data_IF_327150617099
#
_entry.id   IF_327150617099
#
_cell.length_a   1.000
_cell.length_b   1.000
_cell.length_c   1.000
_cell.angle_alpha   90.00
_cell.angle_beta   90.00
_cell.angle_gamma   90.00
#
_symmetry.space_group_name_H-M   'P 1'
#
loop_
_entity.id
_entity.type
_entity.pdbx_description
1 polymer ?
#
# COMPACT_ATOMS: atom_id res chain seq x y z
N UNK A 1 25.61 -2.79 -2.79
CA UNK A 1 26.01 -2.76 -4.07
C UNK A 1 25.37 -1.68 -4.85
N UNK A 2 26.95 -1.43 -5.60
CA UNK A 2 26.48 -0.27 -6.40
C UNK A 2 25.32 -0.37 -7.62
N UNK A 3 24.98 0.66 -7.96
CA UNK A 3 23.87 0.63 -9.35
C UNK A 3 24.66 1.29 -11.01
N UNK A 4 24.62 0.67 -11.60
CA UNK A 4 24.66 1.81 -12.78
C UNK A 4 24.14 2.95 -13.25
N UNK A 5 25.05 3.43 -13.75
CA UNK A 5 24.20 4.70 -14.17
C UNK A 5 23.30 4.91 -14.74
N UNK A 6 22.66 3.73 -16.05
CA UNK A 6 21.69 3.63 -16.41
C UNK A 6 20.77 3.43 -15.20
N UNK A 7 20.69 2.43 -14.16
CA UNK A 7 19.84 2.11 -13.03
C UNK A 7 19.63 3.46 -12.67
N UNK A 8 20.62 4.20 -11.99
CA UNK A 8 20.77 5.33 -11.11
C UNK A 8 19.69 6.06 -11.56
N UNK A 9 19.62 6.53 -12.80
CA UNK A 9 19.09 7.43 -14.16
C UNK A 9 17.56 7.21 -14.10
N UNK A 10 17.47 6.06 -13.66
CA UNK A 10 15.25 5.83 -13.82
C UNK A 10 15.06 5.66 -12.50
N UNK A 11 15.38 5.76 -10.92
CA UNK A 11 15.30 6.47 -10.06
C UNK A 11 14.56 7.14 -9.76
N UNK A 12 15.23 8.26 -10.17
CA UNK A 12 14.79 9.71 -9.39
C UNK A 12 13.16 9.65 -9.88
N UNK A 13 12.96 9.18 -10.96
CA UNK A 13 10.89 9.88 -10.89
C UNK A 13 10.13 8.85 -10.75
N UNK A 14 10.64 7.68 -10.90
CA UNK A 14 9.91 6.20 -10.43
C UNK A 14 10.27 6.74 -8.84
N UNK A 15 11.05 6.95 -7.83
CA UNK A 15 10.74 7.10 -6.72
C UNK A 15 9.85 7.92 -6.11
N UNK A 16 10.37 9.20 -6.78
CA UNK A 16 9.14 10.65 -6.19
C UNK A 16 8.44 10.49 -6.83
N UNK A 17 7.68 9.47 -8.04
CA UNK A 17 6.12 9.08 -8.06
C UNK A 17 5.59 7.94 -7.11
N UNK A 18 6.32 7.68 -6.36
CA UNK A 18 6.08 6.09 -5.72
C UNK A 18 5.72 7.21 -4.31
N UNK A 19 6.65 8.08 -3.70
CA UNK A 19 7.15 8.50 -2.74
C UNK A 19 5.45 9.83 -2.73
N UNK A 20 5.27 10.36 -3.74
CA UNK A 20 4.13 11.32 -4.00
C UNK A 20 2.77 10.68 -3.82
N UNK A 21 2.41 9.40 -4.32
CA UNK A 21 1.35 8.51 -4.18
C UNK A 21 1.30 8.28 -2.38
N UNK A 22 2.01 7.82 -1.96
CA UNK A 22 2.03 6.93 -0.39
C UNK A 22 1.82 8.16 0.57
N UNK A 23 2.51 9.27 0.54
CA UNK A 23 2.64 10.39 1.76
C UNK A 23 1.61 11.58 1.21
N UNK A 24 1.51 12.27 -0.10
CA UNK A 24 1.03 13.21 -0.19
C UNK A 24 -0.50 12.76 -0.65
N UNK A 25 -0.82 11.58 -2.00
CA UNK A 25 -2.23 11.63 -2.55
C UNK A 25 -3.02 10.26 -0.93
N UNK A 26 -2.15 9.46 -0.77
CA UNK A 26 -2.85 8.41 0.03
C UNK A 26 -3.13 9.03 1.69
N UNK A 27 -2.39 10.01 2.39
CA UNK A 27 -1.75 10.49 3.36
C UNK A 27 -1.76 9.57 4.33
N UNK A 28 -0.52 8.28 3.90
CA UNK A 28 -0.13 7.72 4.92
C UNK A 28 0.78 8.19 5.74
N UNK A 29 0.71 7.88 7.15
CA UNK A 29 1.92 8.35 8.14
C UNK A 29 3.29 7.71 7.84
N UNK A 30 4.38 8.46 7.28
CA UNK A 30 5.69 8.08 7.58
C UNK A 30 6.04 7.72 8.62
N UNK A 31 7.07 6.27 9.07
CA UNK A 31 7.05 6.23 9.85
C UNK A 31 8.58 5.66 9.59
N UNK A 32 9.51 5.82 10.99
CA UNK A 32 11.07 5.36 11.09
C UNK A 32 11.52 3.93 9.53
N UNK A 33 12.35 4.14 9.30
CA UNK A 33 13.12 2.79 8.83
C UNK A 33 13.73 2.31 10.07
N UNK A 34 13.16 0.90 10.09
CA UNK A 34 13.65 0.09 11.08
C UNK A 34 12.79 0.34 12.34
N UNK A 35 11.70 0.95 12.42
CA UNK A 35 11.03 1.38 13.46
C UNK A 35 9.28 1.29 12.92
N UNK A 36 8.71 0.45 11.95
CA UNK A 36 8.16 0.44 11.46
C UNK A 36 6.54 -0.21 12.29
N UNK A 37 5.85 -0.18 12.82
CA UNK A 37 4.72 -0.49 13.70
C UNK A 37 3.45 -0.94 12.29
N UNK A 38 2.73 -1.51 12.56
CA UNK A 38 1.67 -1.92 11.68
C UNK A 38 0.59 -1.12 11.86
N UNK A 39 0.38 -1.04 11.08
CA UNK A 39 -1.12 -0.22 10.91
C UNK A 39 -2.48 -0.68 10.16
N UNK A 40 -3.91 -0.63 10.33
CA UNK A 40 -4.88 -1.32 9.67
C UNK A 40 -5.23 -1.13 8.13
N UNK A 41 -3.98 0.15 7.56
CA UNK A 41 -4.45 0.54 6.41
C UNK A 41 -4.07 -0.79 5.04
N UNK A 42 -4.69 -0.61 4.29
CA UNK A 42 -4.54 -1.78 2.94
C UNK A 42 -3.95 -0.78 1.38
N UNK A 43 -3.15 -1.10 1.02
CA UNK A 43 -2.77 -0.57 -0.27
C UNK A 43 -2.52 -1.69 -1.08
N UNK A 44 -3.88 -2.00 -2.60
CA UNK A 44 -3.88 -2.26 -3.42
C UNK A 44 -2.88 -1.75 -4.73
N UNK A 45 -1.65 -2.31 -4.95
CA UNK A 45 -0.92 -2.19 -6.01
C UNK A 45 -1.02 -2.99 -7.32
N UNK A 46 -1.98 -2.05 -8.36
CA UNK A 46 -2.05 -3.18 -9.94
C UNK A 46 -0.72 -2.65 -10.33
N UNK A 47 0.05 -4.07 -11.15
CA UNK A 47 0.67 -4.02 -11.89
C UNK A 47 2.45 -3.66 -11.28
N UNK A 48 2.39 -4.32 -10.07
CA UNK A 48 3.37 -4.31 -9.21
C UNK A 48 4.76 -4.96 -9.23
N UNK A 49 4.82 -4.95 -10.72
CA UNK A 49 6.18 -5.28 -11.04
C UNK A 49 6.63 -4.18 -12.06
N UNK A 50 6.18 -3.38 -12.27
CA UNK A 50 6.09 -2.28 -13.08
C UNK A 50 7.10 -1.37 -11.99
N UNK A 51 7.46 -0.27 -12.93
CA UNK A 51 8.51 0.62 -12.49
C UNK A 51 8.31 1.55 -11.07
N UNK A 52 6.95 2.10 -11.28
CA UNK A 52 6.70 2.49 -9.93
C UNK A 52 5.95 1.78 -8.98
N UNK A 53 5.54 0.44 -9.13
CA UNK A 53 4.83 -0.74 -8.47
C UNK A 53 6.01 -0.80 -7.36
N UNK A 54 7.37 -1.02 -8.12
CA UNK A 54 8.21 -2.22 -7.19
C UNK A 54 8.85 -1.08 -6.23
N UNK A 55 9.13 0.17 -6.78
CA UNK A 55 9.50 0.67 -5.18
C UNK A 55 8.42 1.62 -4.64
N UNK A 56 6.94 1.50 -5.00
CA UNK A 56 6.03 1.73 -4.03
C UNK A 56 6.24 0.90 -2.65
N UNK A 57 6.31 -0.63 -3.17
CA UNK A 57 5.62 -1.68 -2.29
C UNK A 57 7.41 -1.57 -1.59
N UNK A 58 8.52 -1.33 -1.71
CA UNK A 58 9.59 -1.31 -1.06
C UNK A 58 9.27 -0.17 0.05
N UNK A 59 8.96 1.28 -0.65
CA UNK A 59 8.60 2.56 -0.09
C UNK A 59 7.53 2.09 1.41
N UNK A 60 6.36 1.84 0.74
CA UNK A 60 5.20 1.31 1.83
C UNK A 60 5.89 0.37 2.78
N UNK A 61 6.30 -0.73 2.83
CA UNK A 61 6.95 -1.68 3.84
C UNK A 61 8.06 -1.30 4.50
N UNK A 62 8.89 0.04 4.06
CA UNK A 62 9.87 0.02 4.72
C UNK A 62 9.09 1.60 5.76
N UNK A 63 8.62 2.07 5.32
CA UNK A 63 7.98 3.45 6.04
C UNK A 63 6.65 3.62 6.17
N UNK A 64 5.55 3.07 6.16
CA UNK A 64 4.05 3.01 6.42
C UNK A 64 3.52 1.85 7.53
N UNK A 65 4.28 0.99 7.24
CA UNK A 65 3.38 -0.46 8.44
C UNK A 65 2.22 -0.87 7.61
N UNK A 66 1.53 -0.08 6.45
CA UNK A 66 0.64 -0.50 5.81
C UNK A 66 1.00 -2.35 5.26
N UNK A 67 -0.37 -2.97 5.42
CA UNK A 67 -0.53 -4.20 4.26
C UNK A 67 -0.61 -4.02 3.20
N UNK A 68 0.59 -4.35 2.00
CA UNK A 68 0.34 -3.65 0.78
C UNK A 68 -0.21 -5.48 0.39
N UNK A 69 -0.46 -5.17 -0.73
CA UNK A 69 -1.24 -6.33 -1.90
C UNK A 69 -1.10 -6.05 -3.24
N UNK A 70 -0.03 -7.07 -3.58
CA UNK A 70 0.35 -6.84 -5.09
C UNK A 70 -0.23 -8.15 -5.79
N UNK A 71 -0.76 -7.21 -7.42
CA UNK A 71 -1.13 -7.41 -8.45
C UNK A 71 0.07 -7.42 -9.84
N UNK A 72 0.05 -8.85 -10.23
CA UNK A 72 0.62 -8.86 -11.82
C UNK A 72 -0.34 -9.61 -12.68
N UNK A 73 -0.08 -9.47 -13.94
CA UNK A 73 -0.62 -10.24 -15.10
C UNK A 73 0.08 -11.39 -15.36
N UNK A 74 2.07 -11.56 -15.38
CA UNK A 74 2.45 -12.73 -15.66
C UNK A 74 2.64 -13.27 -14.78
N UNK A 75 3.47 -14.30 -14.73
CA UNK A 75 3.84 -15.57 -14.40
C UNK A 75 4.83 -14.69 -13.68
N UNK A 76 6.06 -14.33 -14.48
CA UNK A 76 7.03 -14.00 -14.23
C UNK A 76 7.35 -12.64 -13.26
N UNK A 77 6.42 -11.47 -13.16
CA UNK A 77 5.88 -10.25 -13.16
C UNK A 77 5.53 -10.86 -11.53
N UNK A 78 4.98 -11.81 -11.04
CA UNK A 78 4.83 -12.89 -9.80
C UNK A 78 5.28 -12.58 -8.84
N UNK A 79 6.72 -13.98 -9.63
CA UNK A 79 7.46 -14.31 -8.64
C UNK A 79 8.87 -12.60 -8.75
N UNK A 80 8.77 -11.99 -9.56
CA UNK A 80 9.50 -10.65 -9.05
C UNK A 80 8.89 -9.91 -8.26
N UNK A 81 7.90 -9.24 -8.02
CA UNK A 81 6.75 -8.92 -7.11
C UNK A 81 7.03 -9.52 -5.71
N UNK A 82 6.82 -11.01 -5.57
CA UNK A 82 6.88 -11.92 -4.84
C UNK A 82 8.59 -11.84 -4.15
N UNK A 83 9.20 -11.62 -4.68
CA UNK A 83 10.85 -11.66 -4.45
C UNK A 83 11.36 -10.12 -3.33
N UNK A 84 10.24 -8.90 -4.07
CA UNK A 84 10.45 -7.63 -3.38
C UNK A 84 9.81 -7.50 -2.22
N UNK A 85 8.50 -8.29 -1.84
CA UNK A 85 8.11 -8.34 -0.28
C UNK A 85 9.02 -9.33 0.55
N UNK A 86 9.68 -10.13 0.30
CA UNK A 86 10.32 -11.66 0.58
C UNK A 86 11.67 -10.49 1.23
N UNK A 87 12.45 -9.49 0.72
CA UNK A 87 13.52 -8.73 0.74
C UNK A 87 13.19 -8.06 1.65
N UNK A 88 11.75 -7.17 1.93
CA UNK A 88 11.58 -6.15 2.86
C UNK A 88 11.03 -7.26 4.25
N UNK A 89 11.83 -6.59 5.50
CA UNK A 89 11.17 -6.72 6.77
C UNK A 89 9.47 -6.22 6.79
N UNK A 90 8.70 -6.91 6.68
CA UNK A 90 7.20 -6.45 7.22
C UNK A 90 6.61 -7.33 6.84
N UNK A 91 5.39 -7.47 7.11
CA UNK A 91 4.02 -8.25 7.47
C UNK A 91 3.46 -8.34 6.13
N UNK A 92 3.71 -9.38 4.81
CA UNK A 92 3.59 -9.79 3.63
C UNK A 92 2.08 -10.00 3.67
N UNK A 93 1.05 -9.66 3.11
CA UNK A 93 -0.16 -10.04 2.92
C UNK A 93 -0.52 -10.43 0.96
N UNK A 94 0.28 -11.51 0.73
CA UNK A 94 0.40 -11.78 -0.21
C UNK A 94 -1.50 -12.25 -0.88
N UNK A 95 -1.57 -11.65 -1.86
CA UNK A 95 -2.79 -11.92 -2.32
C UNK A 95 -2.67 -11.60 -4.18
N UNK A 96 -1.82 -12.58 -4.92
CA UNK A 96 -1.17 -12.17 -6.30
C UNK A 96 -2.64 -12.50 -7.05
N UNK A 97 -3.42 -11.63 -8.03
CA UNK A 97 -4.35 -11.42 -8.29
C UNK A 97 -4.11 -11.93 -9.91
N UNK A 98 -4.46 -12.49 -10.80
CA UNK A 98 -4.29 -13.15 -11.65
C UNK A 98 -5.28 -12.54 -12.54
N UNK A 99 -5.39 -12.25 -14.16
CA UNK A 99 -5.85 -11.84 -15.55
C UNK A 99 -7.74 -11.05 -14.47
N UNK A 100 -8.33 -11.29 -13.50
CA UNK A 100 -9.80 -10.55 -13.72
C UNK A 100 -9.24 -10.00 -12.52
N UNK A 101 -8.90 -8.83 -12.36
CA UNK A 101 -8.82 -7.77 -10.90
C UNK A 101 -10.04 -7.20 -10.63
N UNK A 102 -11.29 -8.02 -10.32
CA UNK A 102 -12.40 -7.45 -10.15
C UNK A 102 -12.85 -8.73 -9.10
N UNK A 103 -12.62 -10.02 -9.32
CA UNK A 103 -13.16 -10.90 -8.30
C UNK A 103 -11.75 -10.63 -7.21
N UNK A 104 -11.20 -10.97 -7.45
CA UNK A 104 -9.59 -10.15 -6.90
C UNK A 104 -9.67 -9.27 -5.43
N UNK A 105 -10.32 -8.18 -6.32
CA UNK A 105 -10.67 -6.88 -5.23
C UNK A 105 -12.03 -7.39 -4.46
N UNK A 106 -12.94 -8.15 -4.78
CA UNK A 106 -14.22 -8.88 -3.55
C UNK A 106 -13.35 -9.96 -3.24
N UNK A 107 -12.84 -10.51 -3.25
CA UNK A 107 -12.16 -11.33 -2.79
C UNK A 107 -10.99 -10.86 -1.23
N UNK A 108 -10.94 -9.79 -1.37
CA UNK A 108 -9.86 -8.66 -0.71
C UNK A 108 -10.82 -8.14 -0.35
N UNK A 109 -11.69 -7.64 -0.38
CA UNK A 109 -12.78 -6.97 0.57
C UNK A 109 -13.14 -7.92 1.45
N UNK A 110 -13.97 -8.94 1.18
CA UNK A 110 -14.33 -9.99 1.96
C UNK A 110 -13.10 -10.54 3.38
N UNK A 111 -11.64 -10.90 2.69
CA UNK A 111 -11.23 -11.27 3.71
C UNK A 111 -10.78 -10.32 4.53
N UNK A 112 -10.74 -9.11 4.35
CA UNK A 112 -10.18 -8.09 5.33
C UNK A 112 -11.19 -7.37 6.29
N UNK A 113 -12.50 -7.83 5.84
CA UNK A 113 -13.70 -7.64 6.98
C UNK A 113 -14.19 -6.47 6.47
N UNK A 114 -13.91 -5.34 5.39
CA UNK A 114 -14.19 -4.59 5.21
C UNK A 114 -15.29 -4.27 4.79
N UNK A 115 -16.18 -3.73 6.07
CA UNK A 115 -17.48 -3.33 5.69
C UNK A 115 -17.58 -2.15 5.40
N UNK A 116 -18.77 -1.38 4.33
CA UNK A 116 -19.03 -0.14 4.07
C UNK A 116 -19.75 0.48 5.23
N UNK A 117 -20.07 -0.04 5.85
CA UNK A 117 -21.03 -0.05 7.60
C UNK A 117 -20.12 0.77 8.29
N UNK A 118 -18.83 0.59 8.10
CA UNK A 118 -17.65 0.89 9.18
C UNK A 118 -17.49 2.83 9.19
N UNK A 119 -17.47 3.19 7.80
CA UNK A 119 -17.50 5.24 7.55
C UNK A 119 -18.66 5.58 8.54
N UNK A 120 -19.77 5.08 8.44
CA UNK A 120 -20.96 5.93 9.22
C UNK A 120 -20.53 6.06 10.67
N UNK A 121 -19.78 5.90 11.13
CA UNK A 121 -19.81 6.04 13.09
C UNK A 121 -18.84 6.83 13.11
N UNK A 122 -18.94 8.19 12.62
CA UNK A 122 -18.48 9.22 13.22
C UNK A 122 -19.15 9.39 14.57
N UNK A 123 -18.37 10.12 16.13
CA UNK A 123 -19.60 10.36 16.74
C UNK A 123 -20.14 11.39 16.38
N UNK A 124 -21.37 11.31 16.57
CA UNK A 124 -22.08 12.65 16.56
C UNK A 124 -21.71 13.26 17.84
N UNK A 125 -20.90 14.14 17.63
CA UNK A 125 -20.72 15.46 19.01
C UNK A 125 -22.29 15.65 19.51
N UNK A 126 -23.07 15.37 20.62
CA UNK A 126 -24.07 15.55 21.12
C UNK A 126 -23.97 17.28 21.46
N UNK A 127 -24.23 17.96 20.60
CA UNK A 127 -24.15 19.87 20.41
C UNK A 127 -25.34 19.45 21.98
N UNK A 128 -25.52 19.68 23.19
CA UNK A 128 -26.48 20.50 24.49
C UNK A 128 -26.41 21.28 23.92
N UNK A 129 -28.05 21.50 23.33
CA UNK A 129 -28.83 22.83 23.57
C UNK A 129 -28.96 22.88 24.75
N UNK A 130 -28.05 23.61 25.68
CA UNK A 130 -28.51 24.25 26.68
C UNK A 130 -27.97 25.61 26.91
N UNK A 131 -29.56 26.57 26.07
CA UNK A 131 -29.41 28.21 25.95
C UNK A 131 -31.33 28.62 26.84
N UNK A 132 -30.76 28.89 28.47
CA UNK A 132 -31.76 29.51 28.77
C UNK A 132 -32.23 30.55 28.33
N UNK A 133 -33.45 31.62 27.74
CA UNK A 133 -33.73 32.70 28.89
C UNK A 133 -33.54 32.69 29.82
#
# INVERSE_FOLDING_TARGET
ASLSDAEAAALPVTTFTAWEMLFDHFGLEQQQPGNVHPTDQVILVTGAAGGVGSILIQLAKKLTGATVVASASRPESREEAESLEKSAHGRACSVFLGRNSYLAVGHLIRRLGWDQNQKRKKPLIQGTSGFSK
#
